data_IF_985149713848
#
_entry.id   IF_985149713848
#
_cell.length_a   1.000
_cell.length_b   1.000
_cell.length_c   1.000
_cell.angle_alpha   90.00
_cell.angle_beta   90.00
_cell.angle_gamma   90.00
#
_symmetry.space_group_name_H-M   'P 1'
#
loop_
_entity.id
_entity.type
_entity.pdbx_description
1 polymer ?
#
# COMPACT_ATOMS: atom_id res chain seq x y z
N UNK A 1 10.60 -0.84 15.58
CA UNK A 1 10.07 -1.15 14.69
C UNK A 1 10.77 -0.17 13.20
N UNK A 2 11.71 -1.28 12.49
CA UNK A 2 11.69 -0.28 11.08
C UNK A 2 10.90 0.12 10.34
N UNK A 3 10.65 0.97 9.31
CA UNK A 3 9.57 1.45 8.69
C UNK A 3 9.20 0.73 7.43
N UNK A 4 10.52 -0.31 7.21
CA UNK A 4 10.78 -1.24 6.06
C UNK A 4 9.81 -2.52 6.56
N UNK A 5 10.41 -3.05 7.66
CA UNK A 5 9.44 -4.00 8.12
C UNK A 5 8.07 -3.72 8.54
N UNK A 6 7.62 -2.56 9.11
CA UNK A 6 6.47 -2.06 8.96
C UNK A 6 5.85 -2.42 7.92
N UNK A 7 6.68 -1.75 6.75
CA UNK A 7 5.69 -1.76 5.18
C UNK A 7 5.81 -3.09 4.77
N UNK A 8 6.84 -4.17 5.26
CA UNK A 8 6.52 -5.10 4.72
C UNK A 8 5.84 -6.37 5.34
N UNK A 9 5.03 -6.39 6.40
CA UNK A 9 4.68 -7.00 6.80
C UNK A 9 2.91 -6.50 6.83
N UNK A 10 2.43 -4.48 6.71
CA UNK A 10 1.25 -4.80 5.69
C UNK A 10 1.85 -5.34 5.01
N UNK A 11 2.08 -5.51 3.78
CA UNK A 11 2.02 -5.81 2.30
C UNK A 11 1.67 -7.47 2.58
N UNK A 12 2.28 -8.03 3.27
CA UNK A 12 2.39 -9.56 3.69
C UNK A 12 0.95 -9.90 4.26
N UNK A 13 0.55 -9.05 5.28
CA UNK A 13 -0.93 -9.18 5.47
C UNK A 13 -2.15 -9.14 4.46
N UNK A 14 -2.09 -7.84 3.96
CA UNK A 14 -2.84 -7.16 3.00
C UNK A 14 -2.63 -7.39 1.93
N UNK A 15 -1.61 -7.56 1.29
CA UNK A 15 -1.11 -7.59 0.01
C UNK A 15 -1.64 -9.20 -0.69
N UNK A 16 -2.05 -9.31 -2.06
CA UNK A 16 -1.63 -10.69 -2.65
C UNK A 16 -0.71 -10.75 -4.06
N UNK A 17 0.18 -11.42 -4.31
CA UNK A 17 0.81 -11.55 -5.41
C UNK A 17 -0.56 -11.48 -6.96
N UNK A 18 -0.06 -10.81 -7.65
CA UNK A 18 -1.51 -11.35 -8.91
C UNK A 18 -0.53 -10.56 -10.30
N UNK A 19 -0.79 -11.54 -11.03
CA UNK A 19 0.03 -11.10 -12.16
C UNK A 19 -1.14 -10.39 -13.19
N UNK A 20 -0.68 -9.11 -13.34
CA UNK A 20 -1.42 -8.20 -14.46
C UNK A 20 -2.40 -7.02 -13.05
N UNK A 21 -1.94 -7.19 -12.11
CA UNK A 21 -2.41 -6.59 -10.58
C UNK A 21 -1.49 -5.24 -10.87
N UNK A 22 -2.56 -4.19 -10.50
CA UNK A 22 -1.42 -2.61 -9.99
C UNK A 22 -2.25 -2.17 -8.77
N UNK A 23 -1.74 -1.66 -7.77
CA UNK A 23 -2.53 -0.52 -7.02
C UNK A 23 -1.87 0.96 -7.17
N UNK A 24 -2.83 1.84 -7.27
CA UNK A 24 -1.81 2.91 -6.96
C UNK A 24 -0.83 3.35 -5.62
N UNK A 25 0.25 3.77 -5.70
CA UNK A 25 1.19 3.85 -4.69
C UNK A 25 0.59 4.60 -3.28
N UNK A 26 -0.49 5.74 -3.76
CA UNK A 26 -1.06 6.40 -2.97
C UNK A 26 -1.93 6.14 -2.45
N UNK A 27 -2.33 5.01 -2.94
CA UNK A 27 -3.79 4.26 -2.08
C UNK A 27 -3.49 3.62 -1.22
N UNK A 28 -2.02 2.52 -1.67
CA UNK A 28 -1.43 1.46 -0.93
C UNK A 28 -0.87 2.59 0.47
N UNK A 29 0.07 3.66 -0.11
CA UNK A 29 0.36 4.46 1.69
C UNK A 29 -0.41 4.89 2.45
N UNK A 30 -1.94 5.22 1.80
CA UNK A 30 -2.92 5.55 2.69
C UNK A 30 -3.58 4.11 3.40
N UNK A 31 -3.80 3.13 2.36
CA UNK A 31 -4.12 1.84 3.66
C UNK A 31 -2.62 1.64 4.52
N UNK A 32 -1.37 1.50 4.62
CA UNK A 32 -1.05 1.10 5.13
C UNK A 32 -0.69 1.96 6.26
N UNK A 33 -1.23 3.48 6.33
CA UNK A 33 -0.91 4.22 7.48
C UNK A 33 -2.14 3.60 8.01
N UNK A 34 -3.28 3.68 7.79
CA UNK A 34 -4.05 3.24 8.56
C UNK A 34 -4.63 1.78 8.97
N UNK A 35 -4.02 0.66 8.27
CA UNK A 35 -3.61 -0.65 9.22
C UNK A 35 -2.83 -0.29 10.26
N UNK A 36 -2.03 0.32 10.26
CA UNK A 36 -1.07 0.80 12.06
C UNK A 36 -1.56 1.70 12.97
N UNK A 37 -2.92 2.10 12.11
CA UNK A 37 -3.76 3.34 12.94
C UNK A 37 -2.73 4.73 13.23
N UNK A 38 -1.95 4.95 12.44
CA UNK A 38 -1.51 5.87 12.66
C UNK A 38 -1.92 7.53 12.32
N UNK A 39 -1.48 8.42 12.61
CA UNK A 39 -1.97 10.08 12.02
C UNK A 39 -1.30 10.73 10.70
N UNK A 40 -1.37 10.88 10.06
CA UNK A 40 -0.46 11.50 8.74
C UNK A 40 0.66 12.07 9.61
N UNK A 41 1.14 13.10 10.18
CA UNK A 41 2.27 13.37 10.69
C UNK A 41 3.18 12.27 11.54
N UNK A 42 2.96 11.11 11.78
CA UNK A 42 3.03 10.26 13.18
C UNK A 42 3.86 9.15 11.84
N UNK A 43 3.31 9.13 10.75
CA UNK A 43 4.16 8.14 9.70
C UNK A 43 4.78 8.96 8.68
N UNK A 44 5.57 7.97 8.40
CA UNK A 44 6.35 7.95 7.15
C UNK A 44 5.97 9.28 6.21
N UNK A 45 6.88 10.34 5.51
CA UNK A 45 6.49 10.76 4.48
C UNK A 45 6.14 9.92 3.18
N UNK A 46 5.03 10.46 2.06
CA UNK A 46 5.23 9.63 1.34
C UNK A 46 6.36 8.93 -0.22
N UNK A 47 7.21 10.34 0.18
CA UNK A 47 8.26 10.08 -0.49
C UNK A 47 9.29 9.27 -0.25
N UNK A 48 9.85 8.26 1.48
CA UNK A 48 10.47 7.70 1.88
C UNK A 48 9.26 6.59 1.88
N UNK A 49 8.12 6.36 1.74
CA UNK A 49 7.50 5.10 1.36
C UNK A 49 7.74 4.58 0.28
N UNK A 50 8.03 5.56 -0.60
CA UNK A 50 8.00 5.00 -2.07
C UNK A 50 9.33 4.72 -2.30
N UNK A 51 10.60 4.93 -1.61
CA UNK A 51 11.57 4.83 -1.77
C UNK A 51 12.25 3.28 -1.26
N UNK A 52 11.08 3.05 0.04
CA UNK A 52 11.46 2.06 0.82
C UNK A 52 10.21 1.26 0.13
N UNK A 53 9.95 0.95 -0.81
CA UNK A 53 9.02 -0.01 -1.61
C UNK A 53 9.67 -0.52 -2.70
N UNK A 54 10.76 0.60 -3.65
CA UNK A 54 11.78 0.60 -4.35
C UNK A 54 13.21 -0.29 -3.69
N UNK A 55 13.31 -0.26 -2.21
CA UNK A 55 14.68 -0.87 -1.36
C UNK A 55 13.62 -2.33 -1.73
N UNK A 56 12.76 -3.08 -0.86
CA UNK A 56 11.82 -3.67 -0.98
C UNK A 56 11.91 -4.65 -2.63
N UNK A 57 12.32 -3.58 -3.57
CA UNK A 57 12.70 -4.51 -5.10
C UNK A 57 10.65 -4.62 -5.57
N UNK A 58 10.04 -4.16 -4.67
CA UNK A 58 8.55 -3.94 -5.88
C UNK A 58 8.80 -2.78 -7.06
N UNK A 59 7.98 -3.11 -8.05
CA UNK A 59 7.92 -2.71 -9.25
C UNK A 59 7.40 -1.24 -9.13
N UNK A 60 7.62 -0.45 -8.94
CA UNK A 60 7.25 1.13 -8.96
C UNK A 60 6.82 1.63 -10.85
N UNK A 61 6.19 1.85 -11.22
CA UNK A 61 6.10 2.59 -12.90
C UNK A 61 4.86 3.43 -12.53
N UNK A 62 4.69 4.78 -13.33
CA UNK A 62 3.94 5.52 -13.74
C UNK A 62 3.17 5.42 -14.55
N UNK A 63 1.91 5.57 -14.93
CA UNK A 63 1.23 5.42 -16.06
C UNK A 63 0.51 6.59 -16.25
N UNK A 64 -0.58 6.34 -16.93
CA UNK A 64 -1.07 7.77 -17.84
C UNK A 64 -1.54 8.20 -16.89
N UNK A 65 -1.66 9.87 -16.82
CA UNK A 65 -2.40 10.67 -15.65
C UNK A 65 -1.21 10.86 -14.37
N UNK A 66 0.09 10.76 -14.60
CA UNK A 66 1.87 10.85 -13.66
C UNK A 66 1.05 10.31 -12.66
N UNK A 67 0.03 9.51 -12.21
CA UNK A 67 0.32 8.53 -11.14
C UNK A 67 1.27 7.31 -10.83
N UNK A 68 1.54 7.06 -10.07
CA UNK A 68 2.68 6.04 -9.86
C UNK A 68 1.68 5.01 -9.00
N UNK A 69 1.94 3.31 -9.64
CA UNK A 69 1.37 2.11 -9.47
C UNK A 69 3.00 1.17 -9.15
N UNK A 70 2.72 0.26 -8.24
CA UNK A 70 3.17 -0.91 -7.94
C UNK A 70 2.76 -2.11 -8.37
N UNK A 71 3.17 -2.53 -9.27
CA UNK A 71 2.71 -3.66 -9.97
C UNK A 71 2.74 -4.92 -9.46
N UNK A 72 2.29 -6.26 -9.92
CA UNK A 72 2.68 -7.75 -9.35
C UNK A 72 1.89 -7.96 -7.80
N UNK A 73 1.20 -7.07 -7.58
CA UNK A 73 0.45 -7.05 -6.18
C UNK A 73 -1.32 -6.52 -6.55
N UNK A 74 -2.08 -7.07 -6.21
CA UNK A 74 -3.19 -6.46 -5.65
C UNK A 74 -3.46 -6.48 -3.97
N UNK A 75 -4.72 -5.48 -3.15
CA UNK A 75 -4.61 -5.42 -2.28
C UNK A 75 -5.62 -7.02 -1.81
N UNK A 76 -5.65 -7.26 -0.75
CA UNK A 76 -6.28 -8.59 -0.56
C UNK A 76 -7.95 -8.05 -0.40
N UNK A 77 -8.75 -8.05 -1.76
CA UNK A 77 -10.38 -7.63 -1.05
C UNK A 77 -10.97 -9.09 0.19
N UNK A 78 -10.70 -7.81 0.87
CA UNK A 78 -11.62 -8.01 2.26
C UNK A 78 -12.71 -8.95 1.49
N UNK A 79 -13.00 -10.05 2.15
CA UNK A 79 -14.20 -10.65 2.60
C UNK A 79 -15.21 -9.68 2.68
N UNK A 80 -16.07 -9.75 1.76
CA UNK A 80 -17.11 -8.38 2.21
C UNK A 80 -18.05 -8.31 3.72
N UNK A 81 -17.73 -8.22 4.61
CA UNK A 81 -17.98 -7.86 5.96
C UNK A 81 -17.30 -6.58 6.32
N UNK A 82 -17.28 -5.63 5.89
CA UNK A 82 -17.17 -4.40 6.09
C UNK A 82 -18.78 -4.14 6.22
N UNK A 83 -19.05 -3.71 7.14
CA UNK A 83 -20.61 -3.48 7.40
C UNK A 83 -21.11 -2.36 6.51
N UNK A 84 -22.05 -2.47 5.99
CA UNK A 84 -23.04 -1.50 5.44
C UNK A 84 -23.18 -0.63 6.15
N UNK A 85 -22.49 0.21 6.32
CA UNK A 85 -22.95 1.59 7.05
C UNK A 85 -23.75 2.40 6.50
N UNK A 86 -25.48 1.67 6.36
CA UNK A 86 -26.62 2.77 5.93
C UNK A 86 -26.58 3.89 7.06
N UNK A 87 -26.34 4.91 5.87
CA UNK A 87 -26.63 6.03 7.06
C UNK A 87 -26.62 7.24 6.18
#
# INVERSE_FOLDING_TARGET
MNCADTIEDFIKNQCIRSCGGKVEAKLLYVACREYFGLRENSFIGTRTFYEILRQLKYDLRKSTGNKLFVFGIALKSGDSNASKTNL
#
